data_IF_361898737429
#
_entry.id   IF_361898737429
#
_cell.length_a   1.000
_cell.length_b   1.000
_cell.length_c   1.000
_cell.angle_alpha   90.00
_cell.angle_beta   90.00
_cell.angle_gamma   90.00
#
_symmetry.space_group_name_H-M   'P 1'
#
loop_
_entity.id
_entity.type
_entity.pdbx_description
1 polymer ?
#
# COMPACT_ATOMS: atom_id res chain seq x y z
N UNK A 1 -10.10 -6.41 -8.47
CA UNK A 1 -9.30 -5.89 -10.18
C UNK A 1 -8.69 -7.36 -10.27
N UNK A 2 -8.80 -8.34 -11.31
CA UNK A 2 -7.96 -9.16 -11.81
C UNK A 2 -6.95 -9.04 -12.33
N UNK A 3 -5.65 -9.46 -11.44
CA UNK A 3 -4.39 -9.53 -12.40
C UNK A 3 -3.60 -10.93 -11.95
N UNK A 4 -2.94 -11.08 -12.81
CA UNK A 4 -2.27 -12.22 -13.09
C UNK A 4 -1.43 -12.30 -11.59
N UNK A 5 -1.13 -14.02 -11.34
CA UNK A 5 -0.73 -13.99 -10.41
C UNK A 5 1.05 -13.82 -9.89
N UNK A 6 1.58 -13.93 -11.18
CA UNK A 6 2.71 -13.48 -11.63
C UNK A 6 3.09 -11.99 -11.24
N UNK A 7 2.16 -11.05 -11.89
CA UNK A 7 2.25 -9.53 -11.55
C UNK A 7 2.09 -9.59 -9.75
N UNK A 8 0.76 -10.63 -9.21
CA UNK A 8 0.87 -9.78 -8.18
C UNK A 8 1.54 -10.42 -7.08
N UNK A 9 2.56 -11.18 -7.33
CA UNK A 9 3.65 -11.52 -6.49
C UNK A 9 4.86 -10.26 -6.97
N UNK A 10 4.75 -10.15 -7.96
CA UNK A 10 5.79 -8.64 -7.96
C UNK A 10 5.69 -7.46 -7.43
N UNK A 11 4.51 -6.80 -7.79
CA UNK A 11 3.60 -6.12 -6.83
C UNK A 11 3.80 -6.21 -5.33
N UNK A 12 3.55 -7.66 -4.61
CA UNK A 12 3.33 -7.91 -3.33
C UNK A 12 5.05 -7.52 -2.94
N UNK A 13 6.27 -7.86 -3.61
CA UNK A 13 7.48 -7.60 -3.34
C UNK A 13 7.52 -6.19 -3.45
N UNK A 14 7.56 -5.93 -4.40
CA UNK A 14 7.83 -3.93 -4.05
C UNK A 14 6.80 -3.02 -3.46
N UNK A 15 5.60 -3.87 -3.08
CA UNK A 15 4.65 -2.82 -1.97
C UNK A 15 5.30 -3.47 -0.32
N UNK A 16 6.01 -4.50 -0.70
CA UNK A 16 6.89 -4.93 0.74
C UNK A 16 7.92 -3.48 1.00
N UNK A 17 8.95 -3.23 -0.27
CA UNK A 17 9.83 -2.22 0.19
C UNK A 17 9.40 -0.79 -0.16
N UNK A 18 8.52 -1.05 -0.49
CA UNK A 18 7.78 0.61 -0.36
C UNK A 18 7.33 0.43 1.01
N UNK A 19 6.47 -0.20 2.10
CA UNK A 19 6.29 -0.02 3.49
C UNK A 19 7.22 -0.01 3.99
N UNK A 20 8.86 -0.24 3.88
CA UNK A 20 9.79 -0.03 4.43
C UNK A 20 10.46 0.67 4.36
N UNK A 21 10.16 1.86 3.28
CA UNK A 21 10.77 2.99 2.78
C UNK A 21 9.80 4.28 3.12
N UNK A 22 8.64 4.45 3.45
CA UNK A 22 7.88 5.58 3.89
C UNK A 22 8.03 5.51 5.15
N UNK A 23 8.57 4.86 6.42
CA UNK A 23 8.65 5.10 7.42
C UNK A 23 9.93 5.91 7.58
N UNK A 24 11.15 5.55 6.86
CA UNK A 24 12.24 6.14 7.04
C UNK A 24 12.05 7.58 6.40
N UNK A 25 11.82 8.17 5.58
CA UNK A 25 11.33 9.19 5.39
C UNK A 25 11.11 10.65 7.12
N UNK A 26 10.85 9.50 8.00
CA UNK A 26 10.58 10.76 9.40
C UNK A 26 11.96 11.32 9.56
N UNK A 27 13.22 10.71 8.95
CA UNK A 27 14.51 10.78 9.63
C UNK A 27 14.89 11.53 8.93
N UNK A 28 14.62 12.31 7.89
CA UNK A 28 14.73 13.03 6.39
C UNK A 28 13.54 14.59 6.77
N UNK A 29 12.32 14.07 7.76
CA UNK A 29 11.57 15.25 7.50
C UNK A 29 10.43 15.69 6.37
N UNK A 30 10.73 14.63 5.55
CA UNK A 30 10.17 15.58 4.05
C UNK A 30 8.67 14.94 3.99
N UNK A 31 8.07 14.01 5.14
CA UNK A 31 6.74 13.64 5.11
C UNK A 31 6.34 13.62 6.32
N UNK A 32 5.11 14.73 6.38
CA UNK A 32 4.64 14.23 7.88
C UNK A 32 4.07 12.94 7.74
N UNK A 33 3.67 12.98 9.62
CA UNK A 33 3.10 11.30 9.81
C UNK A 33 2.05 11.13 9.32
N UNK A 34 1.00 11.81 9.05
CA UNK A 34 -0.12 11.76 8.31
C UNK A 34 -0.21 11.34 7.64
N UNK A 35 0.88 11.93 6.90
CA UNK A 35 0.91 11.66 5.14
C UNK A 35 1.36 10.33 4.96
N UNK A 36 2.39 10.20 5.87
CA UNK A 36 3.46 8.50 6.30
C UNK A 36 1.68 7.82 5.91
N UNK A 37 0.78 7.35 6.63
CA UNK A 37 0.04 6.87 7.62
C UNK A 37 -0.93 6.47 6.07
N UNK A 38 -1.52 7.80 5.68
CA UNK A 38 -2.45 8.22 4.51
C UNK A 38 -1.46 7.33 3.13
N UNK A 39 -0.38 7.60 2.96
CA UNK A 39 0.01 6.70 2.04
C UNK A 39 0.06 5.28 2.02
N UNK A 40 0.61 4.27 3.13
CA UNK A 40 0.58 2.92 3.73
C UNK A 40 -1.05 2.88 3.43
N UNK A 41 -1.88 3.26 4.19
CA UNK A 41 -3.35 3.15 4.35
C UNK A 41 -3.76 2.83 2.54
N UNK A 42 -3.56 4.06 2.07
CA UNK A 42 -3.96 3.93 0.26
C UNK A 42 -3.17 2.82 -0.46
N UNK A 43 -2.20 2.35 -0.17
CA UNK A 43 -1.27 1.39 -0.99
C UNK A 43 -1.86 0.00 -0.37
N UNK A 44 -2.13 -0.37 0.89
CA UNK A 44 -2.63 -1.25 1.20
C UNK A 44 -4.07 -1.78 0.82
N UNK A 45 -4.51 -0.61 0.96
CA UNK A 45 -6.16 -0.91 -0.09
C UNK A 45 -6.56 -1.17 -1.26
N UNK A 46 -5.08 -0.67 -2.18
CA UNK A 46 -4.89 -1.39 -3.52
C UNK A 46 -4.71 -2.88 -3.62
N UNK A 47 -3.87 -2.98 -2.49
CA UNK A 47 -3.26 -4.36 -2.89
C UNK A 47 -4.32 -4.96 -2.41
N UNK A 48 -4.94 -4.95 -1.34
CA UNK A 48 -6.00 -6.00 -1.23
C UNK A 48 -7.49 -5.88 -2.47
N UNK A 49 -7.44 -4.77 -2.87
CA UNK A 49 -8.06 -4.62 -3.95
C UNK A 49 -7.82 -5.42 -5.20
N UNK A 50 -6.10 -5.67 -5.36
CA UNK A 50 -6.08 -6.66 -6.40
C UNK A 50 -6.23 -8.24 -6.03
N UNK A 51 -6.24 -8.24 -4.41
CA UNK A 51 -6.75 -9.30 -3.91
C UNK A 51 -8.15 -9.92 -4.40
N UNK A 52 -8.93 -9.42 -4.43
CA UNK A 52 -9.82 -9.20 -3.97
C UNK A 52 -10.80 -9.34 -2.54
N UNK A 53 -10.00 -8.94 -1.30
CA UNK A 53 -10.12 -9.04 0.00
C UNK A 53 -10.77 -7.35 -0.12
N UNK A 54 -10.83 -6.61 -0.87
CA UNK A 54 -11.33 -5.38 -0.82
C UNK A 54 -12.30 -4.42 -2.47
N UNK A 55 -12.99 -3.69 -2.04
CA UNK A 55 -13.94 -3.11 -3.21
C UNK A 55 -13.92 -1.27 -2.70
N UNK A 56 -13.30 -0.99 -3.88
CA UNK A 56 -13.06 0.60 -3.53
C UNK A 56 -14.28 1.18 -3.37
N UNK A 57 -14.54 2.07 -2.40
CA UNK A 57 -15.43 2.79 -2.10
C UNK A 57 -16.37 1.90 -0.76
N UNK A 58 -16.06 0.97 -0.14
CA UNK A 58 -16.43 0.15 1.25
C UNK A 58 -15.80 0.83 2.46
N UNK A 59 -16.54 0.87 3.52
CA UNK A 59 -15.86 1.02 4.41
C UNK A 59 -15.05 0.29 4.90
N UNK A 60 -13.76 0.43 5.54
CA UNK A 60 -13.08 -0.54 6.13
C UNK A 60 -13.46 -0.83 7.45
N UNK A 61 -14.44 -1.64 7.56
CA UNK A 61 -14.44 -2.27 8.66
C UNK A 61 -13.49 -3.24 9.49
#
# INVERSE_FOLDING_TARGET
>A
MKVSKGLLKKLEELYSQYEKEVPKTEENEYLKANTRKTYLLHSNNFMRWLKNDFEPGERNE
#
